data_IF_418000102246
#
_entry.id   IF_418000102246
#
_cell.length_a   1.000
_cell.length_b   1.000
_cell.length_c   1.000
_cell.angle_alpha   90.00
_cell.angle_beta   90.00
_cell.angle_gamma   90.00
#
_symmetry.space_group_name_H-M   'P 1'
#
loop_
_entity.id
_entity.type
_entity.pdbx_description
1 polymer ?
#
# COMPACT_ATOMS: atom_id res chain seq x y z
N UNK A 1 -8.58 7.68 9.37
CA UNK A 1 -7.26 7.21 8.28
C UNK A 1 -7.28 6.54 7.14
N UNK A 2 -7.66 5.29 7.68
CA UNK A 2 -7.92 4.43 6.55
C UNK A 2 -8.92 4.71 5.40
N UNK A 3 -9.99 4.98 6.09
CA UNK A 3 -11.11 5.69 5.04
C UNK A 3 -10.66 6.22 3.55
N UNK A 4 -10.38 7.00 4.80
CA UNK A 4 -9.25 8.27 3.59
C UNK A 4 -8.00 7.93 2.95
N UNK A 5 -7.18 7.15 2.75
CA UNK A 5 -6.46 6.64 2.30
C UNK A 5 -7.12 5.37 0.72
N UNK A 6 -8.07 4.82 1.90
CA UNK A 6 -9.20 4.19 0.47
C UNK A 6 -9.63 5.33 -0.77
N UNK A 7 -9.93 6.24 -0.20
CA UNK A 7 -10.75 7.53 -1.38
C UNK A 7 -9.79 7.69 -1.49
N UNK A 8 -8.61 7.84 -1.46
CA UNK A 8 -6.97 8.79 -2.12
C UNK A 8 -7.13 7.60 -3.49
N UNK A 9 -6.72 6.34 -2.99
CA UNK A 9 -6.69 5.40 -3.94
C UNK A 9 -7.63 5.05 -4.82
N UNK A 10 -8.51 5.09 -4.48
CA UNK A 10 -9.80 4.63 -5.77
C UNK A 10 -9.54 5.80 -6.16
N UNK A 11 -9.63 7.23 -6.33
CA UNK A 11 -10.04 8.30 -6.96
C UNK A 11 -8.79 8.50 -8.40
N UNK A 12 -6.98 8.01 -7.49
CA UNK A 12 -6.20 8.16 -8.23
C UNK A 12 -6.75 7.12 -9.57
N UNK A 13 -7.28 6.18 -9.07
CA UNK A 13 -6.77 4.96 -9.81
C UNK A 13 -8.43 5.64 -11.20
N UNK A 14 -9.25 6.21 -10.68
CA UNK A 14 -10.24 6.61 -11.04
C UNK A 14 -10.06 7.69 -12.13
N UNK A 15 -9.18 8.39 -11.82
CA UNK A 15 -8.45 9.43 -12.74
C UNK A 15 -7.45 8.81 -13.94
N UNK A 16 -6.94 7.24 -13.25
CA UNK A 16 -5.54 6.87 -14.41
C UNK A 16 -6.48 5.84 -15.00
N UNK A 17 -7.71 5.62 -14.79
CA UNK A 17 -8.17 4.39 -15.76
C UNK A 17 -7.40 2.98 -15.68
N UNK A 18 -8.43 2.28 -16.29
CA UNK A 18 -7.41 0.95 -16.31
C UNK A 18 -6.23 0.77 -16.84
N UNK A 19 -6.49 1.58 -18.51
CA UNK A 19 -5.07 1.71 -19.64
C UNK A 19 -3.63 1.91 -18.83
N UNK A 20 -4.01 3.10 -17.82
CA UNK A 20 -2.91 3.69 -16.99
C UNK A 20 -2.65 2.78 -15.75
N UNK A 21 -3.23 2.36 -15.02
CA UNK A 21 -2.76 1.56 -13.85
C UNK A 21 -2.09 -0.22 -14.16
N UNK A 22 -2.65 -0.56 -15.37
CA UNK A 22 -2.13 -1.82 -15.53
C UNK A 22 -1.12 -1.84 -17.06
N UNK A 23 -0.51 -2.92 -16.90
CA UNK A 23 0.23 -3.33 -18.41
C UNK A 23 -0.65 -3.63 -19.40
N UNK A 24 -0.58 -3.23 -20.83
CA UNK A 24 -1.58 -3.83 -21.78
C UNK A 24 -1.92 -5.52 -21.82
N UNK A 25 -2.78 -5.57 -22.39
CA UNK A 25 -3.74 -7.02 -21.85
C UNK A 25 -3.03 -8.12 -20.92
N UNK A 26 -2.78 -6.97 -19.56
CA UNK A 26 -2.75 -7.93 -18.62
C UNK A 26 -2.88 -7.16 -17.55
N UNK A 27 -2.98 -7.91 -16.00
CA UNK A 27 -3.45 -8.07 -14.90
C UNK A 27 -2.19 -7.83 -14.14
N UNK A 28 -0.91 -7.67 -14.62
CA UNK A 28 0.12 -6.76 -14.26
C UNK A 28 0.20 -5.56 -13.92
N UNK A 29 0.09 -4.63 -12.75
CA UNK A 29 -0.22 -3.32 -12.43
C UNK A 29 1.28 -2.70 -12.98
N UNK A 30 0.86 -1.25 -13.65
CA UNK A 30 2.11 -0.78 -14.43
C UNK A 30 3.02 0.00 -13.12
N UNK A 31 3.84 0.42 -13.82
CA UNK A 31 5.17 0.97 -12.97
C UNK A 31 4.98 2.00 -12.86
N UNK A 32 3.86 3.22 -13.71
CA UNK A 32 3.22 4.11 -12.89
C UNK A 32 2.37 3.92 -12.07
N UNK A 33 1.56 3.15 -11.71
CA UNK A 33 0.86 2.93 -10.81
C UNK A 33 1.75 1.97 -9.32
N UNK A 34 2.46 1.25 -9.31
CA UNK A 34 3.41 0.93 -8.48
C UNK A 34 3.86 2.16 -7.69
N UNK A 35 4.93 3.57 -8.87
CA UNK A 35 4.94 4.71 -8.34
C UNK A 35 3.72 5.26 -7.29
N UNK A 36 3.04 5.50 -7.60
CA UNK A 36 1.78 6.25 -7.20
C UNK A 36 1.24 5.71 -5.81
N UNK A 37 1.14 4.17 -6.04
CA UNK A 37 0.69 3.44 -4.96
C UNK A 37 1.72 3.38 -3.62
N UNK A 38 3.27 3.47 -4.17
CA UNK A 38 4.33 3.35 -3.29
C UNK A 38 4.28 4.96 -2.54
N UNK A 39 4.08 6.40 -3.25
CA UNK A 39 3.79 7.59 -2.70
C UNK A 39 2.92 7.41 -1.75
N UNK A 40 1.28 7.26 -1.95
CA UNK A 40 0.44 6.81 -1.50
C UNK A 40 0.47 6.15 0.05
N UNK A 41 0.88 5.01 -0.49
CA UNK A 41 1.14 4.28 0.56
C UNK A 41 2.37 4.83 1.57
N UNK A 42 3.10 5.30 1.74
CA UNK A 42 4.41 5.73 2.55
C UNK A 42 4.38 7.02 3.04
N UNK A 43 3.37 7.66 2.23
CA UNK A 43 3.04 9.26 2.38
C UNK A 43 1.56 9.22 3.73
N UNK A 44 0.45 8.24 3.48
CA UNK A 44 -0.40 7.80 4.27
C UNK A 44 0.34 7.10 6.00
N UNK A 45 1.69 6.65 6.08
CA UNK A 45 2.12 6.06 7.11
C UNK A 45 2.53 7.05 8.34
N UNK A 46 3.14 7.97 7.24
CA UNK A 46 3.40 9.44 8.27
C UNK A 46 2.64 9.74 9.23
N UNK A 47 1.24 10.01 8.75
CA UNK A 47 0.49 10.47 9.63
C UNK A 47 -0.57 9.55 10.51
N UNK A 48 -0.10 8.38 10.36
CA UNK A 48 -0.44 7.42 10.73
C UNK A 48 0.60 7.34 12.40
N UNK A 49 1.79 7.74 12.34
CA UNK A 49 3.17 7.69 13.18
C UNK A 49 2.78 8.79 14.42
N UNK A 50 2.36 9.98 12.96
CA UNK A 50 2.38 11.16 13.93
C UNK A 50 1.26 11.63 14.46
N UNK A 51 -0.19 10.89 14.66
CA UNK A 51 -1.19 10.58 15.56
C UNK A 51 -0.80 10.06 16.92
N UNK A 52 -0.36 8.79 16.57
CA UNK A 52 0.27 7.84 17.42
C UNK A 52 1.28 8.12 18.58
N UNK A 53 2.23 9.49 18.13
CA UNK A 53 3.16 9.95 19.01
C UNK A 53 2.42 10.97 19.70
N UNK A 54 1.29 11.68 18.93
CA UNK A 54 0.70 12.64 19.97
C UNK A 54 -0.11 12.51 20.67
N UNK A 55 -0.67 11.16 20.24
CA UNK A 55 -1.94 10.28 21.67
C UNK A 55 -0.46 10.00 22.72
N UNK A 56 0.05 8.99 22.63
CA UNK A 56 0.71 8.25 23.29
C UNK A 56 2.05 8.95 23.93
N UNK A 57 2.48 10.34 23.47
CA UNK A 57 3.60 10.78 23.77
C UNK A 57 4.94 9.85 24.47
N UNK A 58 5.18 8.67 23.85
CA UNK A 58 6.23 7.64 24.21
C UNK A 58 6.24 6.98 22.65
N UNK A 59 8.16 7.30 22.75
CA UNK A 59 8.40 6.92 21.66
C UNK A 59 8.50 5.18 21.48
N UNK A 60 8.58 4.81 22.15
CA UNK A 60 8.04 3.03 22.23
C UNK A 60 6.82 2.70 21.76
N UNK A 61 5.83 3.14 22.25
CA UNK A 61 4.02 3.26 21.31
C UNK A 61 4.46 2.64 20.11
N UNK A 62 5.12 3.83 19.54
CA UNK A 62 5.25 3.96 17.84
C UNK A 62 5.96 3.25 17.26
N UNK A 63 7.43 2.21 18.32
CA UNK A 63 8.00 1.69 17.43
C UNK A 63 7.44 -0.23 17.58
N UNK A 64 6.30 -0.28 19.02
CA UNK A 64 5.60 -1.18 18.94
C UNK A 64 4.41 -1.13 17.82
N UNK A 65 3.86 0.24 17.46
CA UNK A 65 2.73 0.13 16.40
C UNK A 65 3.66 -0.39 14.71
N UNK A 66 4.78 0.39 14.76
CA UNK A 66 5.53 -0.29 13.66
C UNK A 66 5.58 -1.64 13.59
N UNK A 67 6.42 -2.60 14.30
CA UNK A 67 6.28 -3.70 14.67
C UNK A 67 5.35 -4.36 14.45
N UNK A 68 3.83 -3.93 14.92
CA UNK A 68 2.67 -4.92 14.53
C UNK A 68 2.38 -4.80 12.99
N UNK A 69 2.83 -3.26 12.85
CA UNK A 69 2.69 -2.89 11.17
C UNK A 69 3.52 -3.89 10.46
N UNK A 70 4.67 -4.08 10.14
CA UNK A 70 5.48 -5.08 9.96
C UNK A 70 4.75 -6.51 9.81
N UNK A 71 4.64 -7.16 11.14
CA UNK A 71 3.99 -8.47 11.07
C UNK A 71 2.94 -8.65 10.59
N UNK A 72 1.32 -8.06 10.57
CA UNK A 72 0.54 -7.71 10.08
C UNK A 72 0.32 -7.77 8.34
N UNK A 73 1.76 -6.69 7.86
CA UNK A 73 1.42 -7.04 6.57
C UNK A 73 2.41 -8.23 5.96
N UNK A 74 3.13 -8.25 6.62
CA UNK A 74 4.30 -9.47 6.47
C UNK A 74 3.55 -11.00 6.46
N UNK A 75 2.05 -11.15 7.24
CA UNK A 75 1.16 -11.90 7.17
C UNK A 75 -0.32 -12.39 5.60
N UNK A 76 -0.22 -10.80 5.45
CA UNK A 76 -1.30 -10.02 4.68
C UNK A 76 -0.46 -10.33 3.21
N UNK A 77 0.90 -10.40 3.11
CA UNK A 77 1.45 -10.90 1.70
C UNK A 77 1.22 -12.30 1.63
N UNK A 78 1.04 -13.18 2.16
CA UNK A 78 0.81 -14.84 1.74
C UNK A 78 -0.03 -14.66 0.61
N UNK A 79 -1.39 -14.35 1.33
CA UNK A 79 -2.59 -14.38 -0.55
C UNK A 79 -2.01 -13.67 -1.13
N UNK A 80 -1.23 -12.62 -1.15
CA UNK A 80 -0.85 -11.89 -2.22
C UNK A 80 0.17 -12.31 -2.93
N UNK A 81 1.25 -13.36 -2.71
CA UNK A 81 2.29 -13.64 -3.30
C UNK A 81 1.69 -15.05 -4.08
N UNK A 82 0.95 -15.81 -3.37
CA UNK A 82 0.26 -16.87 -4.08
C UNK A 82 -0.67 -16.46 -5.03
N UNK A 83 -1.46 -15.40 -5.32
CA UNK A 83 -1.91 -14.97 -6.46
C UNK A 83 -1.17 -14.76 -7.49
N UNK A 84 0.13 -13.55 -7.00
CA UNK A 84 1.15 -13.48 -7.81
C UNK A 84 1.11 -14.38 -8.88
N UNK A 85 1.82 -15.89 -8.02
CA UNK A 85 2.48 -16.93 -8.55
C UNK A 85 1.29 -17.77 -9.80
N UNK A 86 0.03 -17.48 -9.90
CA UNK A 86 -0.88 -18.04 -10.52
C UNK A 86 -1.48 -17.86 -11.88
N UNK A 87 -0.62 -18.58 -12.71
CA UNK A 87 -0.20 -18.80 -13.94
C UNK A 87 -0.12 -17.51 -14.98
N UNK A 88 -0.09 -17.44 -16.27
CA UNK A 88 -0.37 -15.96 -17.18
C UNK A 88 -1.24 -15.16 -16.82
N UNK A 89 -0.85 -14.16 -16.12
CA UNK A 89 -1.63 -13.13 -15.89
C UNK A 89 -2.44 -12.05 -17.28
N UNK A 90 -2.72 -12.84 -17.91
CA UNK A 90 -3.79 -12.34 -18.75
C UNK A 90 -4.86 -12.02 -18.87
N UNK A 91 -5.07 -10.50 -19.16
CA UNK A 91 -6.60 -9.83 -18.95
C UNK A 91 -7.09 -9.75 -20.50
N UNK A 92 -8.93 -11.06 -20.79
CA UNK A 92 -9.11 -11.22 -21.84
C UNK A 92 -10.44 -10.67 -21.31
N UNK A 93 -10.56 -9.79 -22.85
CA UNK A 93 -11.93 -8.71 -22.89
C UNK A 93 -11.64 -7.09 -22.10
N UNK A 94 -13.03 -6.48 -22.35
CA UNK A 94 -13.38 -5.45 -21.47
C UNK A 94 -13.46 -5.52 -20.09
N UNK A 95 -13.47 -4.92 -19.03
CA UNK A 95 -14.05 -5.74 -17.49
C UNK A 95 -13.57 -4.24 -16.90
N UNK A 96 -14.82 -4.15 -15.78
CA UNK A 96 -15.16 -3.24 -15.39
C UNK A 96 -13.57 -2.90 -14.23
N UNK A 97 -13.75 -1.40 -13.68
CA UNK A 97 -12.95 -0.69 -12.84
C UNK A 97 -12.46 -1.74 -12.07
N UNK A 98 -13.82 -2.41 -11.23
CA UNK A 98 -13.76 -2.44 -9.79
C UNK A 98 -13.21 -4.40 -9.86
N UNK A 99 -13.43 -4.47 -11.03
CA UNK A 99 -12.92 -6.30 -11.25
C UNK A 99 -11.37 -6.26 -11.97
N UNK A 100 -11.14 -5.24 -12.07
CA UNK A 100 -9.56 -4.96 -12.94
C UNK A 100 -8.44 -4.66 -11.38
N UNK A 101 -9.46 -4.00 -10.33
CA UNK A 101 -8.50 -3.74 -9.15
C UNK A 101 -8.24 -5.17 -7.95
N UNK A 102 -9.72 -6.04 -8.44
CA UNK A 102 -9.74 -7.30 -7.55
C UNK A 102 -8.34 -8.20 -8.22
N UNK A 103 -8.45 -8.08 -9.68
CA UNK A 103 -7.47 -9.62 -10.53
C UNK A 103 -5.94 -8.58 -10.21
N UNK A 104 -5.76 -7.29 -10.12
CA UNK A 104 -4.73 -6.98 -10.33
C UNK A 104 -3.80 -7.46 -9.53
N UNK A 105 -2.47 -7.92 -10.14
CA UNK A 105 -0.96 -8.54 -9.71
C UNK A 105 -0.49 -7.23 -9.52
N UNK A 106 0.27 -7.08 -8.34
CA UNK A 106 1.52 -6.54 -8.36
C UNK A 106 3.00 -7.61 -7.79
N UNK A 107 4.03 -7.06 -8.42
CA UNK A 107 5.22 -7.66 -7.95
C UNK A 107 5.41 -7.88 -6.49
N UNK A 108 5.91 -9.39 -6.66
CA UNK A 108 6.25 -10.31 -5.37
C UNK A 108 7.42 -9.28 -4.28
N UNK A 109 8.38 -8.66 -4.86
CA UNK A 109 8.74 -7.36 -3.94
C UNK A 109 8.60 -6.31 -3.40
N UNK A 110 7.07 -5.78 -3.62
CA UNK A 110 6.57 -5.18 -3.71
C UNK A 110 5.68 -5.32 -2.13
N UNK A 111 5.47 -6.58 -2.55
CA UNK A 111 4.24 -6.86 -1.14
C UNK A 111 5.15 -6.99 -0.35
N UNK A 112 6.58 -7.42 -0.36
CA UNK A 112 6.85 -7.28 0.68
C UNK A 112 8.00 -6.11 1.30
N UNK A 113 7.86 -5.16 0.39
CA UNK A 113 8.58 -3.94 0.57
C UNK A 113 7.35 -2.95 1.57
N UNK A 114 5.94 -3.12 1.18
CA UNK A 114 5.08 -2.18 1.66
C UNK A 114 4.95 -2.27 3.50
N UNK A 115 4.91 -3.43 4.07
CA UNK A 115 5.11 -3.29 5.75
C UNK A 115 6.64 -3.01 6.03
N UNK A 116 7.89 -2.81 5.51
CA UNK A 116 8.71 -2.02 5.34
C UNK A 116 8.32 -0.21 5.68
N UNK A 117 7.86 -0.27 4.21
CA UNK A 117 7.79 1.48 3.68
C UNK A 117 6.69 1.84 5.08
N UNK A 118 5.45 1.05 5.39
CA UNK A 118 4.51 1.28 6.35
C UNK A 118 5.51 1.69 8.07
N UNK A 119 6.16 1.13 8.12
CA UNK A 119 6.49 0.90 9.09
C UNK A 119 7.56 2.00 9.47
N UNK A 120 8.37 2.47 8.52
CA UNK A 120 9.18 3.40 8.23
C UNK A 120 8.73 5.03 8.31
N UNK A 121 7.70 4.79 7.64
CA UNK A 121 6.67 5.93 7.24
C UNK A 121 6.21 6.32 9.26
N UNK A 122 5.43 5.37 9.62
CA UNK A 122 5.49 5.61 11.12
C UNK A 122 6.39 5.92 11.71
N UNK A 123 7.63 5.17 11.65
CA UNK A 123 9.04 6.12 12.71
C UNK A 123 9.02 7.12 12.35
N UNK A 124 9.07 7.72 10.91
CA UNK A 124 9.21 9.19 10.41
C UNK A 124 8.37 10.52 10.96
N UNK A 125 6.83 9.48 10.47
CA UNK A 125 5.76 10.70 11.25
C UNK A 125 6.18 11.15 12.58
N UNK A 126 6.28 9.91 13.45
CA UNK A 126 6.46 9.86 15.15
C UNK A 126 7.45 10.74 15.27
N UNK A 127 8.81 10.45 14.43
CA UNK A 127 9.86 11.20 15.08
C UNK A 127 9.36 12.99 14.64
N UNK A 128 8.81 13.08 13.68
CA UNK A 128 8.23 14.76 13.15
C UNK A 128 7.22 15.44 14.38
N UNK A 129 6.38 14.44 15.00
CA UNK A 129 6.14 15.10 16.56
C UNK A 129 7.56 15.05 17.71
N UNK A 130 7.64 15.87 17.92
CA UNK A 130 8.88 16.36 18.95
C UNK A 130 7.55 15.79 20.60
N UNK A 131 7.99 14.94 20.67
CA UNK A 131 8.17 14.17 21.38
C UNK A 131 8.99 14.52 22.70
N UNK A 132 8.91 15.41 23.69
CA UNK A 132 9.99 16.41 25.26
C UNK A 132 10.42 14.94 25.36
#
# INVERSE_FOLDING_TARGET
MAILITIIFIAAFLVLGIERAFQPDSYEISALWIGISLVIGFGSAIPGGYVCAAISRNWRACQVLAVVVVVLGLLLCLPAIQRSNEGPNVRAGEISAFQAMQLGVAPIWMHLLNPVLGAAGILLGARMKKTL
#
